data_IF_505375560954
#
_entry.id   IF_505375560954
#
_cell.length_a   1.000
_cell.length_b   1.000
_cell.length_c   1.000
_cell.angle_alpha   90.00
_cell.angle_beta   90.00
_cell.angle_gamma   90.00
#
_symmetry.space_group_name_H-M   'P 1'
#
loop_
_entity.id
_entity.type
_entity.pdbx_description
1 polymer ?
#
# COMPACT_ATOMS: atom_id res chain seq x y z
N UNK A 1 2.85 -0.94 -35.85
CA UNK A 1 4.22 -0.84 -34.51
C UNK A 1 3.71 0.01 -33.67
N UNK A 2 2.79 1.04 -33.74
CA UNK A 2 2.21 1.65 -32.10
C UNK A 2 1.28 0.66 -31.43
N UNK A 3 0.25 0.18 -32.18
CA UNK A 3 -0.41 -0.88 -31.58
C UNK A 3 0.27 -2.53 -30.69
N UNK A 4 1.25 -2.46 -31.38
CA UNK A 4 2.15 -3.39 -30.37
C UNK A 4 2.81 -3.07 -29.26
N UNK A 5 3.06 -1.73 -29.20
CA UNK A 5 3.79 -0.89 -28.06
C UNK A 5 2.80 -0.80 -27.12
N UNK A 6 1.83 -0.06 -27.38
CA UNK A 6 0.67 0.24 -26.50
C UNK A 6 0.27 -1.18 -25.47
N UNK A 7 0.16 -2.51 -26.62
CA UNK A 7 0.15 -3.64 -25.96
C UNK A 7 1.05 -4.52 -24.90
N UNK A 8 1.94 -3.51 -25.31
CA UNK A 8 3.27 -3.94 -24.39
C UNK A 8 3.43 -3.21 -22.96
N UNK A 9 3.18 -2.23 -23.57
CA UNK A 9 3.14 -0.97 -22.48
C UNK A 9 1.78 -1.64 -21.21
N UNK A 10 0.61 -1.97 -21.75
CA UNK A 10 -0.50 -2.25 -20.96
C UNK A 10 -0.38 -3.95 -20.61
N UNK A 11 0.45 -4.51 -21.08
CA UNK A 11 0.97 -6.24 -19.96
C UNK A 11 1.90 -5.59 -19.17
N UNK A 12 2.87 -4.70 -19.30
CA UNK A 12 3.84 -4.37 -18.03
C UNK A 12 3.04 -3.44 -17.06
N UNK A 13 2.05 -2.93 -17.37
CA UNK A 13 0.97 -2.08 -15.65
C UNK A 13 0.43 -3.23 -15.90
N UNK A 14 -0.19 -4.25 -16.43
CA UNK A 14 -1.05 -5.28 -15.70
C UNK A 14 -0.24 -6.24 -14.78
N UNK A 15 0.96 -6.52 -15.29
CA UNK A 15 1.80 -7.61 -14.28
C UNK A 15 2.35 -6.23 -12.91
N UNK A 16 2.66 -5.36 -12.79
CA UNK A 16 3.22 -4.32 -12.10
C UNK A 16 2.05 -4.65 -10.88
N UNK A 17 0.62 -3.87 -11.57
CA UNK A 17 -0.48 -3.79 -10.91
C UNK A 17 -0.77 -5.54 -10.25
N UNK A 18 -0.62 -6.51 -10.73
CA UNK A 18 -0.61 -7.67 -10.05
C UNK A 18 0.98 -8.21 -9.09
N UNK A 19 1.79 -7.62 -9.30
CA UNK A 19 2.72 -8.21 -8.04
C UNK A 19 2.26 -6.85 -7.21
N UNK A 20 1.78 -5.82 -7.29
CA UNK A 20 1.37 -4.80 -6.81
C UNK A 20 0.10 -5.12 -5.47
N UNK A 21 -0.74 -6.08 -6.08
CA UNK A 21 -1.67 -6.26 -5.12
C UNK A 21 -2.23 -7.63 -4.46
N UNK A 22 -0.56 -8.38 -5.15
CA UNK A 22 -0.02 -9.51 -4.64
C UNK A 22 0.28 -9.14 -3.11
N UNK A 23 1.52 -8.52 -3.23
CA UNK A 23 1.96 -7.51 -2.18
C UNK A 23 1.60 -6.98 -1.25
N UNK A 24 0.35 -6.01 -1.41
CA UNK A 24 -0.87 -5.57 -0.72
C UNK A 24 -1.12 -6.60 -0.02
N UNK A 25 -2.26 -7.42 -0.45
CA UNK A 25 -2.80 -8.90 -0.02
C UNK A 25 -1.85 -9.19 1.00
N UNK A 26 -0.52 -10.07 0.70
CA UNK A 26 0.64 -10.18 1.23
C UNK A 26 0.32 -9.82 2.98
N UNK A 27 0.95 -8.34 3.03
CA UNK A 27 1.11 -7.58 3.90
C UNK A 27 -0.05 -7.48 4.57
N UNK A 28 -1.68 -7.74 4.35
CA UNK A 28 -2.45 -7.67 4.85
C UNK A 28 -2.88 -8.84 5.92
N UNK A 29 -2.48 -10.18 5.20
CA UNK A 29 -3.16 -11.22 5.89
C UNK A 29 -1.67 -12.01 7.16
N UNK A 30 -0.70 -11.15 7.00
CA UNK A 30 0.60 -11.35 7.99
C UNK A 30 0.05 -10.70 9.40
N UNK A 31 -0.64 -11.56 10.34
CA UNK A 31 -1.04 -11.31 11.45
C UNK A 31 -0.04 -10.14 12.26
N UNK A 32 0.13 -8.74 12.69
CA UNK A 32 0.73 -8.14 13.03
C UNK A 32 0.92 -6.90 12.44
N UNK A 33 0.75 -5.53 12.36
CA UNK A 33 1.34 -4.83 11.65
C UNK A 33 2.34 -3.63 12.31
N UNK A 34 3.74 -2.71 12.22
CA UNK A 34 4.38 -2.38 12.29
C UNK A 34 4.51 -1.68 13.78
N UNK A 35 2.78 -1.53 14.25
CA UNK A 35 2.63 -0.50 15.46
C UNK A 35 2.16 -1.28 16.82
N UNK A 36 2.26 -3.13 16.29
CA UNK A 36 1.40 -3.53 16.95
C UNK A 36 2.73 -4.17 17.69
N UNK A 37 4.02 -3.59 17.90
CA UNK A 37 5.06 -3.99 18.53
C UNK A 37 4.86 -3.92 20.06
N UNK A 38 5.39 -4.31 20.58
CA UNK A 38 5.57 -4.35 22.22
C UNK A 38 5.34 -3.00 23.17
N UNK A 39 6.02 -1.67 22.26
CA UNK A 39 5.65 -0.36 22.68
C UNK A 39 3.91 0.02 22.58
N UNK A 40 3.74 -0.20 24.50
CA UNK A 40 2.30 0.30 24.16
C UNK A 40 2.43 1.41 24.31
N UNK A 41 1.82 2.12 23.00
CA UNK A 41 1.76 3.84 22.68
C UNK A 41 0.48 4.43 23.09
N UNK A 42 0.63 5.21 24.14
CA UNK A 42 -1.50 5.82 24.10
C UNK A 42 -2.12 5.65 23.44
N UNK A 43 -2.82 5.25 24.02
CA UNK A 43 -4.17 5.14 23.23
C UNK A 43 -4.77 5.83 22.37
N UNK A 44 -4.50 7.46 22.21
CA UNK A 44 -4.64 8.69 21.33
C UNK A 44 -3.30 8.70 20.63
N UNK A 45 -1.48 8.11 20.66
CA UNK A 45 -1.10 8.23 19.70
C UNK A 45 -1.35 7.41 18.52
N UNK A 46 -2.01 6.04 19.34
CA UNK A 46 -2.34 5.16 18.03
C UNK A 46 -3.34 5.20 17.81
N UNK A 47 -4.66 6.18 18.00
CA UNK A 47 -5.49 6.84 17.35
C UNK A 47 -5.18 7.77 15.69
N UNK A 48 -3.74 8.59 16.24
CA UNK A 48 -3.52 9.76 15.39
C UNK A 48 -2.59 8.64 14.84
N UNK A 49 -1.76 7.94 14.63
CA UNK A 49 -0.89 6.96 13.83
C UNK A 49 -2.07 6.05 12.75
N UNK A 50 -3.17 5.71 13.31
CA UNK A 50 -4.23 4.78 12.00
C UNK A 50 -4.61 6.13 11.01
N UNK A 51 -5.34 7.32 11.99
CA UNK A 51 -5.70 8.35 11.05
C UNK A 51 -4.51 8.54 10.19
N UNK A 52 -3.07 8.53 10.18
CA UNK A 52 -2.36 9.39 9.25
C UNK A 52 -1.71 8.46 8.48
N UNK A 53 -1.76 7.13 8.79
CA UNK A 53 -1.88 5.82 7.82
C UNK A 53 -2.76 5.17 7.34
N UNK A 54 -4.17 5.73 7.58
CA UNK A 54 -5.29 5.27 6.95
C UNK A 54 -5.87 3.93 7.16
N UNK A 55 -5.27 3.57 8.02
CA UNK A 55 -5.44 2.17 9.13
C UNK A 55 -7.00 2.02 9.79
N UNK A 56 -7.47 3.40 9.69
CA UNK A 56 -9.13 3.45 10.14
C UNK A 56 -9.73 2.82 9.03
N UNK A 57 -9.31 3.10 7.99
CA UNK A 57 -10.31 3.48 6.85
C UNK A 57 -10.72 1.57 6.14
N UNK A 58 -11.43 2.01 5.18
CA UNK A 58 -12.00 0.13 4.53
C UNK A 58 -10.88 -0.23 3.79
N UNK A 59 -10.48 -1.65 3.45
CA UNK A 59 -9.43 -2.30 3.33
C UNK A 59 -9.77 -1.80 1.25
N UNK A 60 -10.58 -1.28 0.52
CA UNK A 60 -10.89 -0.67 -0.39
C UNK A 60 -10.22 0.58 -0.74
N UNK A 61 -10.26 1.13 0.36
CA UNK A 61 -9.64 2.54 0.30
C UNK A 61 -7.99 3.19 0.68
N UNK A 62 -8.22 1.97 1.31
CA UNK A 62 -6.26 1.27 2.03
C UNK A 62 -5.50 1.39 0.29
N UNK A 63 -6.19 -0.14 -0.67
CA UNK A 63 -5.62 -0.41 -1.52
C UNK A 63 -5.76 1.28 -2.83
N UNK A 64 -6.85 1.13 -2.99
CA UNK A 64 -6.76 2.72 -3.62
C UNK A 64 -5.91 4.25 -3.66
N UNK A 65 -5.61 4.43 -2.33
CA UNK A 65 -4.15 5.11 -1.91
C UNK A 65 -3.09 4.27 -2.00
N UNK A 66 -3.03 2.93 -1.55
CA UNK A 66 -1.86 2.53 -2.14
C UNK A 66 -1.22 2.29 -3.88
N UNK A 67 -2.26 2.46 -4.73
CA UNK A 67 -2.26 2.38 -5.97
C UNK A 67 -1.70 3.88 -6.34
N UNK A 68 -2.80 4.79 -5.69
CA UNK A 68 -2.14 6.23 -6.28
C UNK A 68 -0.85 6.78 -5.85
N UNK A 69 -0.46 5.78 -3.89
CA UNK A 69 1.03 6.42 -4.09
C UNK A 69 1.87 5.81 -4.64
N UNK A 70 1.93 4.30 -5.06
CA UNK A 70 2.58 3.97 -6.15
C UNK A 70 2.72 4.35 -7.92
N UNK A 71 1.77 5.16 -8.19
CA UNK A 71 1.65 6.11 -9.65
C UNK A 71 2.25 7.29 -9.42
N UNK A 72 2.39 7.58 -7.90
CA UNK A 72 2.93 9.01 -7.81
C UNK A 72 4.52 8.53 -7.42
N UNK A 73 4.93 7.46 -7.11
CA UNK A 73 6.27 6.83 -6.77
C UNK A 73 6.28 7.38 -5.49
N UNK A 74 5.33 7.40 -4.75
CA UNK A 74 5.57 7.79 -3.48
C UNK A 74 5.23 6.73 -2.69
N UNK A 75 6.87 5.83 -2.05
CA UNK A 75 7.05 4.70 -1.28
C UNK A 75 7.25 4.35 -0.16
N UNK A 76 6.37 5.94 0.62
CA UNK A 76 6.17 6.14 2.09
C UNK A 76 7.50 6.64 2.64
N UNK A 77 7.45 6.89 3.69
CA UNK A 77 9.08 7.50 4.49
C UNK A 77 9.78 6.21 4.93
N UNK A 78 11.01 5.79 4.90
CA UNK A 78 12.06 5.47 5.42
C UNK A 78 11.97 5.33 6.85
N UNK A 79 12.14 4.37 7.42
CA UNK A 79 12.03 3.94 9.07
C UNK A 79 13.38 3.60 9.53
N UNK A 80 14.05 4.60 10.36
CA UNK A 80 15.57 3.61 10.81
C UNK A 80 15.64 2.93 12.19
#
# INVERSE_FOLDING_TARGET
MFRFLAMRLIYGIVVVWAVASLTFLLMHVVPGGPFDTEKKFPPEILANIRAKYHLDQPLWRQYVLYLKDLGRLRFGPSFK
#
